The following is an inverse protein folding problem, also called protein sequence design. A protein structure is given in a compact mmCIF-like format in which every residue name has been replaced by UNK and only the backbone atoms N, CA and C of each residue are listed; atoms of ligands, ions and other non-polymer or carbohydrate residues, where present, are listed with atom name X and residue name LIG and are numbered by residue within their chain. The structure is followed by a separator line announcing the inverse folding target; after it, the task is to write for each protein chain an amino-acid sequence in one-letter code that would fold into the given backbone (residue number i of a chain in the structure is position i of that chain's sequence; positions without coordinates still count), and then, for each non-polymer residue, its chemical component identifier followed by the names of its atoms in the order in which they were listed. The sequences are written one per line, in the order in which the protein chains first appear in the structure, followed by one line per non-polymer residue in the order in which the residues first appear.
data_IF_880022187881
#
_entry.id   IF_880022187881
#
_cell.length_a   1.000
_cell.length_b   1.000
_cell.length_c   1.000
_cell.angle_alpha   90.00
_cell.angle_beta   90.00
_cell.angle_gamma   90.00
#
_symmetry.space_group_name_H-M   'P 1'
#
loop_
_entity.id
_entity.type
_entity.pdbx_description
1 polymer ?
#
# COMPACT_ATOMS: atom_id res chain seq x y z
N UNK A 1 -23.23 -14.75 37.16
CA UNK A 1 -22.26 -13.95 37.59
C UNK A 1 -21.85 -12.67 36.95
N UNK A 2 -21.69 -11.50 37.49
CA UNK A 2 -21.58 -9.95 37.01
C UNK A 2 -20.73 -9.79 36.19
N UNK A 3 -21.62 -9.55 34.83
CA UNK A 3 -20.66 -9.62 33.37
C UNK A 3 -19.86 -8.61 33.49
N UNK A 4 -18.34 -9.11 33.61
CA UNK A 4 -17.38 -7.90 33.54
C UNK A 4 -17.29 -7.31 32.19
N UNK A 5 -17.60 -6.06 31.87
CA UNK A 5 -17.65 -5.62 30.83
C UNK A 5 -15.98 -5.36 30.06
N UNK A 6 -15.88 -5.62 29.12
CA UNK A 6 -14.68 -5.78 28.43
C UNK A 6 -14.07 -4.44 28.02
N UNK A 7 -12.77 -4.18 28.65
CA UNK A 7 -12.39 -2.65 29.02
C UNK A 7 -12.65 -2.03 27.27
N UNK A 8 -12.70 -0.72 27.30
CA UNK A 8 -13.09 0.02 26.15
C UNK A 8 -11.54 0.07 25.47
N UNK A 9 -10.77 0.37 25.77
CA UNK A 9 -9.43 0.15 25.28
C UNK A 9 -9.30 -0.90 24.02
N UNK A 10 -9.52 -2.05 24.66
CA UNK A 10 -9.17 -3.59 24.09
C UNK A 10 -10.89 -3.68 23.41
N UNK A 11 -11.77 -3.36 23.21
CA UNK A 11 -12.84 -3.14 22.30
C UNK A 11 -12.44 -2.57 21.57
N UNK A 12 -11.76 -1.29 20.98
CA UNK A 12 -11.61 -0.07 20.51
C UNK A 12 -10.51 -1.06 19.40
N UNK A 13 -9.55 -1.66 20.23
CA UNK A 13 -8.16 -2.27 19.68
C UNK A 13 -8.35 -3.33 18.56
N UNK A 14 -9.72 -4.27 18.92
CA UNK A 14 -10.45 -5.06 17.98
C UNK A 14 -11.10 -5.11 16.74
N UNK A 15 -11.93 -3.84 17.20
CA UNK A 15 -11.93 -3.38 16.02
C UNK A 15 -11.69 -2.52 15.15
N UNK A 16 -10.32 -1.83 15.60
CA UNK A 16 -9.45 -1.52 14.99
C UNK A 16 -8.86 -2.45 13.91
N UNK A 17 -8.15 -3.42 14.88
CA UNK A 17 -7.23 -4.75 14.20
C UNK A 17 -8.01 -5.27 12.94
N UNK A 18 -9.39 -5.88 13.26
CA UNK A 18 -10.37 -6.43 12.60
C UNK A 18 -10.72 -5.46 10.87
N UNK A 19 -10.44 -4.04 11.76
CA UNK A 19 -11.21 -3.13 10.62
C UNK A 19 -12.57 -3.21 10.58
N UNK A 20 -13.20 -3.88 11.05
CA UNK A 20 -14.95 -4.52 11.16
C UNK A 20 -15.19 -5.38 9.92
N UNK A 21 -14.31 -6.54 9.83
CA UNK A 21 -14.22 -7.78 9.22
C UNK A 21 -14.25 -8.71 10.11
N UNK A 22 -15.06 -9.71 9.53
CA UNK A 22 -14.99 -11.11 10.43
C UNK A 22 -13.95 -11.84 9.63
N UNK A 23 -13.52 -12.57 10.71
CA UNK A 23 -12.11 -13.44 10.79
C UNK A 23 -12.69 -14.48 9.76
N UNK A 24 -13.93 -15.12 10.16
CA UNK A 24 -14.44 -16.60 9.55
C UNK A 24 -14.59 -16.49 8.04
N UNK A 25 -15.59 -15.17 7.49
CA UNK A 25 -16.06 -14.47 6.57
C UNK A 25 -14.58 -14.07 5.09
N UNK A 26 -13.34 -13.94 6.04
CA UNK A 26 -12.30 -14.27 5.35
C UNK A 26 -11.56 -15.35 5.44
N UNK A 27 -11.36 -15.83 6.45
CA UNK A 27 -10.43 -17.51 6.36
C UNK A 27 -11.24 -18.44 5.35
N UNK A 28 -12.97 -18.47 5.43
CA UNK A 28 -13.64 -19.31 4.51
C UNK A 28 -13.41 -19.03 2.58
N UNK A 29 -13.77 -17.77 2.65
CA UNK A 29 -14.23 -16.85 1.73
C UNK A 29 -13.40 -16.20 1.23
N UNK A 30 -12.25 -15.47 1.57
CA UNK A 30 -11.29 -14.18 1.44
C UNK A 30 -12.95 -12.68 1.48
N UNK A 31 -13.40 -12.88 2.01
CA UNK A 31 -14.58 -11.97 2.12
C UNK A 31 -13.67 -10.95 3.27
N UNK A 32 -13.49 -9.84 2.23
CA UNK A 32 -12.88 -8.65 2.85
C UNK A 32 -14.30 -7.45 3.08
N UNK A 33 -15.57 -7.39 3.37
CA UNK A 33 -16.27 -6.50 3.30
C UNK A 33 -16.56 -6.27 4.78
N UNK A 34 -17.28 -4.81 5.19
CA UNK A 34 -17.23 -4.26 6.55
C UNK A 34 -18.35 -5.30 6.26
N UNK A 35 -18.61 -5.72 8.00
CA UNK A 35 -19.31 -6.50 8.73
C UNK A 35 -20.23 -5.74 9.60
N UNK A 36 -21.28 -5.78 10.28
CA UNK A 36 -22.29 -5.93 10.81
C UNK A 36 -22.16 -6.93 11.63
N UNK A 37 -21.62 -6.91 13.00
CA UNK A 37 -21.54 -7.96 14.27
C UNK A 37 -21.19 -7.00 15.47
N UNK A 38 -20.59 -7.91 16.34
CA UNK A 38 -20.25 -7.96 17.66
C UNK A 38 -18.69 -8.45 18.24
N UNK A 39 -18.24 -8.56 19.02
CA UNK A 39 -17.16 -9.06 19.68
C UNK A 39 -17.60 -10.26 20.38
N UNK A 40 -16.90 -11.41 20.01
CA UNK A 40 -17.32 -12.62 20.70
C UNK A 40 -16.43 -13.33 21.33
N UNK A 41 -16.66 -14.02 22.64
CA UNK A 41 -15.43 -14.72 23.30
C UNK A 41 -15.37 -16.07 22.47
N UNK A 42 -13.74 -16.11 22.56
CA UNK A 42 -13.54 -17.90 21.90
C UNK A 42 -13.93 -18.75 22.70
N UNK A 43 -13.36 -18.62 23.91
CA UNK A 43 -13.86 -19.98 24.86
C UNK A 43 -15.34 -19.40 25.95
N UNK A 44 -16.34 -18.82 24.72
CA UNK A 44 -17.74 -18.88 25.41
C UNK A 44 -17.38 -18.17 26.91
N UNK A 45 -16.88 -17.52 27.42
CA UNK A 45 -16.93 -17.61 29.03
C UNK A 45 -16.64 -16.00 29.05
N UNK A 46 -17.65 -15.43 29.31
CA UNK A 46 -17.81 -14.11 29.25
C UNK A 46 -16.87 -13.30 30.61
N UNK A 47 -16.38 -13.68 31.48
CA UNK A 47 -15.27 -13.23 32.25
C UNK A 47 -14.09 -13.33 31.89
N UNK A 48 -13.38 -13.82 30.36
CA UNK A 48 -12.25 -13.66 30.16
C UNK A 48 -12.12 -12.41 29.18
N UNK A 49 -11.55 -11.52 29.22
CA UNK A 49 -11.51 -10.43 28.59
C UNK A 49 -9.85 -10.34 27.62
N UNK A 50 -9.29 -11.07 27.84
CA UNK A 50 -7.84 -11.27 27.64
C UNK A 50 -8.12 -10.90 25.74
N UNK A 51 -7.11 -10.14 25.33
CA UNK A 51 -7.10 -9.79 24.03
C UNK A 51 -7.30 -10.96 22.78
N UNK A 52 -6.53 -11.95 22.73
CA UNK A 52 -6.21 -13.31 22.43
C UNK A 52 -6.95 -13.94 22.55
N UNK A 53 -8.68 -13.42 23.50
CA UNK A 53 -9.71 -14.73 23.67
C UNK A 53 -10.49 -13.61 23.02
N UNK A 54 -10.46 -12.69 22.18
CA UNK A 54 -11.67 -12.28 21.79
C UNK A 54 -11.41 -11.98 20.08
N UNK A 55 -12.89 -12.12 19.19
CA UNK A 55 -12.74 -11.74 17.89
C UNK A 55 -13.76 -10.83 17.72
N UNK A 56 -13.91 -10.18 16.35
CA UNK A 56 -15.10 -9.32 16.14
C UNK A 56 -15.67 -10.56 15.09
N UNK A 57 -16.57 -10.52 15.31
CA UNK A 57 -17.55 -11.69 14.29
C UNK A 57 -18.48 -11.28 13.67
N UNK A 58 -19.07 -11.10 12.35
CA UNK A 58 -20.38 -11.00 11.93
C UNK A 58 -21.68 -11.33 12.45
N UNK A 59 -22.73 -10.82 12.49
CA UNK A 59 -23.83 -11.80 12.99
C UNK A 59 -24.23 -12.79 12.79
N UNK A 60 -24.21 -13.11 11.37
CA UNK A 60 -24.45 -14.96 10.79
C UNK A 60 -23.44 -15.44 11.59
N UNK A 61 -21.75 -15.34 11.66
CA UNK A 61 -21.10 -16.35 12.19
C UNK A 61 -20.79 -16.23 13.58
N UNK A 62 -21.30 -15.40 14.38
CA UNK A 62 -21.25 -15.07 15.97
C UNK A 62 -22.51 -16.10 16.26
N UNK A 63 -23.50 -15.94 15.26
CA UNK A 63 -24.94 -16.97 15.60
C UNK A 63 -24.28 -18.83 15.65
N UNK A 64 -23.62 -18.61 14.49
CA UNK A 64 -22.95 -20.13 13.95
C UNK A 64 -22.28 -20.69 15.34
N UNK A 65 -20.99 -19.56 15.60
CA UNK A 65 -20.18 -19.79 16.50
C UNK A 65 -20.27 -20.38 18.17
N UNK A 66 -21.30 -19.29 18.35
CA UNK A 66 -22.35 -19.59 19.69
C UNK A 66 -22.76 -20.93 19.49
N UNK A 67 -23.20 -21.45 18.30
CA UNK A 67 -24.37 -22.53 18.14
C UNK A 67 -23.97 -23.60 17.79
N UNK A 68 -24.87 -24.57 18.54
CA UNK A 68 -24.56 -25.81 18.91
C UNK A 68 -25.19 -26.71 17.48
N UNK A 69 -24.74 -27.33 16.75
CA UNK A 69 -25.45 -28.20 15.71
C UNK A 69 -25.13 -29.76 15.99
N UNK A 70 -26.16 -30.49 15.77
CA UNK A 70 -26.21 -32.31 15.94
C UNK A 70 -25.50 -32.86 14.95
N UNK A 71 -25.51 -31.88 13.23
CA UNK A 71 -25.10 -32.76 12.31
C UNK A 71 -23.94 -32.44 11.59
N UNK A 72 -23.47 -30.75 11.90
CA UNK A 72 -22.14 -30.76 11.43
C UNK A 72 -21.19 -30.47 12.72
N UNK A 73 -19.89 -30.66 12.45
CA UNK A 73 -19.16 -29.80 13.63
C UNK A 73 -19.10 -28.17 13.22
N UNK A 74 -19.32 -27.68 15.06
CA UNK A 74 -19.41 -26.32 14.99
C UNK A 74 -18.27 -25.71 14.54
N UNK A 75 -17.76 -24.03 14.39
CA UNK A 75 -16.07 -23.64 13.63
C UNK A 75 -15.40 -23.86 15.63
N UNK A 76 -14.31 -24.37 15.51
CA UNK A 76 -13.59 -24.25 16.60
C UNK A 76 -12.59 -23.36 17.00
N UNK A 77 -12.99 -23.03 18.14
CA UNK A 77 -12.25 -21.65 18.86
C UNK A 77 -10.54 -21.51 18.06
N UNK A 78 -9.73 -22.68 18.03
CA UNK A 78 -8.43 -22.44 17.01
C UNK A 78 -8.63 -22.26 15.84
N UNK A 79 -9.67 -22.31 15.44
CA UNK A 79 -10.08 -22.30 13.93
C UNK A 79 -10.27 -20.81 13.23
N UNK A 80 -10.98 -19.97 14.64
CA UNK A 80 -11.63 -19.16 14.41
C UNK A 80 -10.34 -18.12 14.99
N UNK A 81 -9.40 -18.34 16.01
CA UNK A 81 -8.08 -17.61 16.48
C UNK A 81 -6.82 -17.46 15.16
N UNK A 82 -7.00 -18.86 14.73
CA UNK A 82 -6.44 -18.62 13.02
C UNK A 82 -6.82 -17.91 12.02
N UNK A 83 -7.74 -17.59 11.86
CA UNK A 83 -8.18 -16.76 10.74
C UNK A 83 -8.22 -15.49 11.10
N UNK A 84 -8.06 -15.36 12.50
CA UNK A 84 -8.23 -13.21 13.08
C UNK A 84 -7.09 -13.46 13.45
N UNK A 85 -5.98 -13.75 13.47
CA UNK A 85 -4.24 -13.54 13.25
C UNK A 85 -4.17 -13.86 11.85
N UNK A 86 -4.73 -14.42 10.76
CA UNK A 86 -3.88 -14.06 9.47
C UNK A 86 -5.37 -12.83 8.82
N UNK A 87 -5.79 -12.53 9.54
CA UNK A 87 -6.55 -11.19 8.99
C UNK A 87 -6.19 -9.91 9.36
N UNK A 88 -5.36 -10.07 10.86
CA UNK A 88 -4.81 -9.01 11.16
C UNK A 88 -3.63 -9.24 10.41
N UNK A 89 -2.99 -9.70 10.54
CA UNK A 89 -1.72 -9.63 9.58
C UNK A 89 -1.69 -8.89 8.36
N UNK A 90 -3.06 -9.84 7.49
CA UNK A 90 -2.88 -9.18 6.04
C UNK A 90 -2.90 -7.61 6.29
N UNK A 91 -4.37 -7.40 7.19
CA UNK A 91 -4.05 -5.79 7.48
C UNK A 91 -3.38 -4.65 7.67
N UNK A 92 -2.24 -5.70 9.02
CA UNK A 92 -0.87 -5.12 9.31
C UNK A 92 0.05 -4.83 7.99
N UNK A 93 0.05 -5.63 6.85
CA UNK A 93 0.58 -5.82 5.44
C UNK A 93 0.22 -5.07 4.62
N UNK A 94 -1.27 -4.66 4.34
CA UNK A 94 -1.94 -4.01 3.28
C UNK A 94 -1.17 -2.15 3.94
N UNK A 95 -1.42 -2.06 5.47
CA UNK A 95 -1.17 -1.38 5.99
C UNK A 95 0.38 -0.66 5.89
N UNK A 96 1.41 -1.44 5.79
CA UNK A 96 2.82 -1.33 5.49
C UNK A 96 3.29 -1.10 4.09
N UNK A 97 2.29 -1.84 3.06
CA UNK A 97 3.15 -1.39 1.53
C UNK A 97 2.50 -0.55 0.71
N UNK A 98 0.81 0.52 1.24
CA UNK A 98 -0.32 0.84 0.62
C UNK A 98 -0.83 2.48 1.19
N UNK A 99 0.21 2.89 2.46
CA UNK A 99 -0.26 3.90 3.15
C UNK A 99 0.68 5.28 2.12
N UNK A 100 -0.23 6.08 2.13
CA UNK A 100 0.39 7.39 2.04
C UNK A 100 1.17 7.92 3.60
N UNK A 101 1.93 8.40 3.51
CA UNK A 101 2.81 9.59 4.65
C UNK A 101 1.60 9.50 5.32
N UNK A 102 1.07 9.47 6.28
CA UNK A 102 0.24 9.85 7.36
C UNK A 102 1.05 9.63 8.70
N UNK A 103 2.52 10.92 8.72
CA UNK A 103 2.68 11.17 10.08
C UNK A 103 1.47 12.60 10.96
N UNK A 104 0.83 12.39 11.72
CA UNK A 104 0.18 13.55 12.21
C UNK A 104 0.91 14.45 12.58
N UNK A 105 1.20 15.31 12.61
CA UNK A 105 2.15 16.31 12.84
C UNK A 105 0.93 17.61 13.97
N UNK A 106 1.61 17.55 14.99
CA UNK A 106 0.91 18.42 16.11
C UNK A 106 1.38 19.80 15.41
N UNK A 107 0.41 20.76 15.33
CA UNK A 107 0.68 21.82 14.85
C UNK A 107 1.42 22.89 15.79
N UNK A 108 2.69 23.17 15.76
CA UNK A 108 3.37 24.45 16.63
C UNK A 108 3.29 25.50 15.85
N UNK A 109 2.35 26.20 15.97
CA UNK A 109 2.02 27.53 15.30
C UNK A 109 2.70 28.74 15.99
N UNK A 110 4.12 29.17 15.47
CA UNK A 110 5.17 30.69 15.50
C UNK A 110 6.19 30.75 14.45
N UNK A 111 6.12 31.40 13.26
CA UNK A 111 6.91 32.57 12.67
C UNK A 111 6.43 32.35 11.54
N UNK A 112 5.31 33.35 11.43
CA UNK A 112 4.58 33.52 9.54
C UNK A 112 5.15 34.09 8.47
N UNK A 113 6.46 34.92 8.62
CA UNK A 113 7.42 35.35 7.62
C UNK A 113 8.47 34.42 6.89
N UNK A 114 9.24 33.79 8.21
CA UNK A 114 10.27 32.86 7.31
C UNK A 114 9.38 31.20 7.25
N UNK A 115 8.44 31.23 7.96
CA UNK A 115 7.49 29.87 7.41
C UNK A 115 7.24 30.04 5.99
N UNK A 116 6.80 31.28 5.58
CA UNK A 116 6.39 31.56 3.92
C UNK A 116 7.29 30.61 3.12
N UNK A 117 8.43 31.20 2.68
CA UNK A 117 9.15 30.80 2.12
C UNK A 117 9.92 29.84 2.30
N UNK A 118 10.17 28.98 2.99
CA UNK A 118 10.37 27.46 2.97
C UNK A 118 9.26 26.61 3.08
N UNK A 119 7.93 26.69 3.13
CA UNK A 119 6.75 26.22 2.89
C UNK A 119 6.69 26.33 1.50
N UNK A 120 6.97 27.70 0.59
CA UNK A 120 6.76 27.70 -0.70
C UNK A 120 7.46 27.14 -1.88
N UNK A 121 8.74 27.00 -0.57
CA UNK A 121 10.39 25.81 -1.67
C UNK A 121 9.63 24.32 -1.38
N UNK A 122 9.15 24.20 -0.19
CA UNK A 122 8.31 22.65 0.01
C UNK A 122 7.48 22.71 -1.01
N UNK A 123 6.41 23.15 -0.95
CA UNK A 123 5.52 23.34 -2.19
C UNK A 123 5.94 23.05 -3.15
N UNK A 124 7.05 22.97 -4.17
CA UNK A 124 7.71 23.17 -5.40
C UNK A 124 8.31 21.73 -5.44
N UNK A 125 9.32 21.32 -4.40
CA UNK A 125 10.11 20.34 -3.99
C UNK A 125 8.82 18.96 -4.34
N UNK A 126 7.75 19.36 -3.62
CA UNK A 126 6.37 17.77 -3.42
C UNK A 126 6.05 18.17 -4.90
N UNK A 127 5.89 18.97 -5.72
CA UNK A 127 5.02 18.84 -6.96
C UNK A 127 6.25 17.95 -7.78
N UNK A 128 7.46 18.19 -7.71
CA UNK A 128 8.39 17.58 -8.61
C UNK A 128 8.46 15.66 -8.29
N UNK A 129 8.22 15.54 -6.74
CA UNK A 129 7.92 14.49 -6.21
C UNK A 129 6.88 13.48 -6.95
N UNK A 130 6.13 14.22 -6.81
CA UNK A 130 4.58 13.96 -7.20
C UNK A 130 4.66 13.60 -8.53
N UNK A 131 4.98 14.40 -9.37
CA UNK A 131 4.72 14.59 -11.02
C UNK A 131 5.87 13.08 -11.29
N UNK A 132 7.30 12.71 -10.63
CA UNK A 132 8.06 11.61 -11.07
C UNK A 132 7.13 10.55 -10.43
N UNK A 133 7.05 10.21 -9.15
CA UNK A 133 5.78 9.23 -8.53
C UNK A 133 3.72 9.16 -10.01
N UNK A 134 3.66 10.14 -10.25
CA UNK A 134 2.47 9.54 -11.45
C UNK A 134 3.24 8.91 -12.46
N UNK A 135 4.45 9.02 -13.07
CA UNK A 135 4.80 9.18 -14.42
C UNK A 135 5.62 7.54 -13.94
N UNK A 136 5.99 6.91 -12.82
CA UNK A 136 6.45 5.85 -13.22
C UNK A 136 5.30 4.89 -12.48
N UNK A 137 4.55 5.33 -11.74
CA UNK A 137 3.22 4.57 -11.50
C UNK A 137 2.06 4.50 -12.87
N UNK A 138 2.52 5.36 -14.35
CA UNK A 138 1.70 5.09 -15.62
C UNK A 138 2.60 3.72 -15.93
N UNK A 139 4.20 3.70 -15.73
CA UNK A 139 5.06 2.36 -16.36
C UNK A 139 4.40 1.05 -15.66
N UNK A 140 4.45 1.35 -14.24
CA UNK A 140 4.01 -0.22 -13.36
C UNK A 140 3.33 -0.56 -13.88
N UNK A 141 1.75 0.29 -14.15
CA UNK A 141 0.38 -0.45 -14.58
C UNK A 141 0.53 -0.81 -16.19
N UNK A 142 1.03 -0.11 -16.82
CA UNK A 142 0.74 -0.08 -18.65
C UNK A 142 1.83 -1.09 -18.46
N UNK A 143 3.45 -1.42 -17.83
CA UNK A 143 4.33 -2.05 -18.81
C UNK A 143 4.80 -1.21 -20.54
N UNK A 144 4.35 -0.05 -20.23
CA UNK A 144 4.68 0.97 -21.31
C UNK A 144 4.27 2.63 -20.71
N UNK A 145 5.30 2.85 -21.96
CA UNK A 145 5.03 4.73 -21.55
C UNK A 145 4.75 5.06 -23.31
N UNK A 146 4.16 6.31 -23.56
CA UNK A 146 3.38 7.08 -24.87
C UNK A 146 4.17 8.23 -24.58
N UNK A 147 5.15 8.28 -25.54
CA UNK A 147 5.70 9.66 -26.13
C UNK A 147 5.32 10.94 -25.46
N UNK A 148 4.14 11.04 -25.68
CA UNK A 148 3.18 12.41 -24.87
C UNK A 148 3.97 12.54 -23.54
N UNK A 149 3.67 11.53 -23.05
CA UNK A 149 4.08 11.11 -21.14
C UNK A 149 5.07 11.49 -21.03
N UNK A 150 6.01 11.20 -22.00
CA UNK A 150 7.87 11.39 -21.77
C UNK A 150 7.57 12.93 -21.83
N UNK A 151 7.22 13.46 -22.66
CA UNK A 151 7.47 14.87 -22.78
C UNK A 151 6.62 15.83 -21.58
N UNK A 152 5.67 15.37 -21.34
CA UNK A 152 5.12 16.32 -20.36
C UNK A 152 5.77 15.83 -18.90
N UNK A 153 6.32 14.70 -18.62
CA UNK A 153 7.41 14.64 -17.24
C UNK A 153 8.72 15.18 -17.18
N UNK A 154 9.34 15.38 -18.81
CA UNK A 154 10.00 16.52 -18.78
C UNK A 154 9.94 17.56 -18.64
N UNK A 155 9.15 18.56 -19.11
CA UNK A 155 8.50 19.66 -18.98
C UNK A 155 7.83 19.89 -17.51
N UNK A 156 7.40 19.05 -16.55
CA UNK A 156 6.83 19.47 -15.02
C UNK A 156 8.04 18.94 -14.39
N UNK A 157 9.53 18.44 -14.41
CA UNK A 157 10.31 18.21 -13.93
C UNK A 157 12.11 18.88 -14.18
N UNK A 158 11.48 20.04 -15.28
CA UNK A 158 12.76 20.50 -15.50
C UNK A 158 13.45 21.56 -14.91
N UNK A 159 12.57 22.37 -13.96
CA UNK A 159 12.93 22.74 -12.41
C UNK A 159 13.73 22.33 -11.64
N UNK A 160 13.78 21.42 -11.50
CA UNK A 160 14.32 20.07 -10.44
C UNK A 160 16.28 20.21 -9.88
N UNK A 161 16.63 20.66 -11.06
CA UNK A 161 18.25 21.43 -10.81
C UNK A 161 18.47 22.50 -10.26
N UNK A 162 17.11 23.35 -10.07
CA UNK A 162 16.92 24.55 -9.17
C UNK A 162 16.13 24.49 -7.37
N UNK A 163 15.77 22.88 -7.45
CA UNK A 163 15.53 22.87 -6.34
C UNK A 163 16.05 21.68 -5.46
N UNK A 164 16.54 21.16 -6.26
CA UNK A 164 17.55 19.92 -5.55
C UNK A 164 18.87 19.75 -5.82
N UNK A 165 19.54 19.22 -5.19
CA UNK A 165 21.26 18.84 -5.45
C UNK A 165 21.37 18.19 -6.80
N UNK A 166 22.24 17.62 -7.44
CA UNK A 166 22.48 17.03 -8.23
C UNK A 166 22.11 15.18 -8.71
N UNK A 167 21.79 15.03 -7.17
CA UNK A 167 21.29 13.58 -7.23
C UNK A 167 20.44 12.97 -7.93
N UNK A 168 18.85 14.16 -7.61
CA UNK A 168 18.12 14.26 -7.93
C UNK A 168 17.87 14.53 -9.17
N UNK A 169 18.65 15.73 -9.81
CA UNK A 169 18.86 15.56 -11.57
C UNK A 169 19.07 14.55 -12.33
N UNK A 170 19.97 13.98 -11.21
CA UNK A 170 20.48 12.48 -12.68
C UNK A 170 19.62 11.79 -12.24
N UNK A 171 18.48 11.45 -11.22
CA UNK A 171 17.84 10.60 -11.34
C UNK A 171 16.71 10.73 -12.19
N UNK A 172 16.07 12.09 -12.29
CA UNK A 172 15.25 11.93 -13.28
C UNK A 172 15.59 12.16 -14.75
N UNK A 173 17.05 12.16 -15.42
CA UNK A 173 17.72 12.06 -16.28
C UNK A 173 17.72 10.31 -16.76
N UNK A 174 17.48 9.66 -15.37
CA UNK A 174 17.80 7.87 -15.08
C UNK A 174 16.47 7.82 -15.51
N UNK A 175 15.77 8.06 -14.81
CA UNK A 175 14.35 7.49 -15.51
C UNK A 175 13.63 8.02 -16.76
N UNK A 176 14.25 8.89 -17.32
CA UNK A 176 13.92 9.61 -18.68
C UNK A 176 14.21 8.29 -19.89
N UNK A 177 15.74 8.39 -19.30
CA UNK A 177 16.56 7.27 -20.29
C UNK A 177 15.70 5.79 -20.19
N UNK A 178 15.49 5.51 -19.15
CA UNK A 178 15.02 3.89 -18.90
C UNK A 178 13.74 3.98 -19.65
N UNK A 179 13.02 4.73 -20.15
CA UNK A 179 11.70 4.92 -20.27
C UNK A 179 11.76 5.36 -21.64
N UNK A 180 12.52 5.89 -22.37
CA UNK A 180 12.86 5.71 -23.56
C UNK A 180 13.38 4.53 -24.37
N UNK A 181 14.49 3.62 -23.57
CA UNK A 181 14.97 2.38 -23.69
C UNK A 181 13.35 1.21 -23.64
N UNK A 182 12.70 1.73 -22.38
CA UNK A 182 11.37 0.50 -22.38
C UNK A 182 10.39 1.01 -23.49
N UNK A 183 10.06 2.03 -24.00
CA UNK A 183 9.40 2.30 -24.77
C UNK A 183 10.02 2.01 -26.38
N UNK A 184 11.64 2.01 -26.54
CA UNK A 184 11.89 1.38 -27.92
C UNK A 184 11.91 -0.02 -27.85
N UNK A 185 12.21 -0.85 -26.85
CA UNK A 185 11.84 -2.67 -26.96
C UNK A 185 10.64 -2.74 -26.85
N UNK A 186 9.76 -2.25 -26.23
CA UNK A 186 8.13 -2.24 -26.43
C UNK A 186 7.71 -2.39 -27.96
N UNK A 187 8.39 -1.04 -28.89
CA UNK A 187 7.96 -1.11 -30.33
C UNK A 187 8.80 -1.72 -31.08
N UNK A 188 9.77 -2.49 -30.85
CA UNK A 188 10.31 -3.35 -31.25
C UNK A 188 9.58 -5.14 -31.38
N UNK A 189 8.93 -5.34 -29.87
CA UNK A 189 8.85 -6.64 -29.48
C UNK A 189 7.38 -6.71 -30.51
N UNK A 190 6.46 -5.56 -30.34
CA UNK A 190 5.57 -5.29 -31.17
C UNK A 190 5.35 -5.45 -32.37
N UNK A 191 6.83 -5.12 -33.29
CA UNK A 191 7.10 -4.81 -34.94
C UNK A 191 6.97 -5.89 -35.41
N UNK A 192 5.71 -6.31 -36.58
CA UNK A 192 5.74 -7.43 -37.71
C UNK A 192 7.08 -7.73 -37.98
N UNK A 193 8.35 -7.20 -38.04
CA UNK A 193 9.28 -7.13 -38.80
C UNK A 193 10.17 -7.90 -37.98
N UNK A 194 9.90 -8.45 -36.47
CA UNK A 194 10.71 -9.55 -35.64
C UNK A 194 10.19 -10.41 -35.33
N UNK A 195 11.14 -11.64 -36.35
CA UNK A 195 10.76 -12.96 -36.08
C UNK A 195 11.23 -13.14 -34.61
N UNK A 196 10.28 -14.36 -34.34
CA UNK A 196 11.08 -15.53 -33.63
C UNK A 196 12.20 -15.90 -33.61
N UNK A 197 12.88 -15.33 -32.44
CA UNK A 197 14.30 -15.88 -32.41
C UNK A 197 15.20 -15.47 -31.33
N UNK A 198 16.23 -15.39 -31.40
CA UNK A 198 17.27 -15.02 -30.31
C UNK A 198 17.49 -13.37 -30.16
N UNK A 199 17.08 -12.54 -31.30
CA UNK A 199 16.88 -11.58 -30.97
C UNK A 199 16.08 -10.59 -30.45
N UNK A 200 14.77 -11.40 -30.47
CA UNK A 200 13.57 -11.14 -30.10
C UNK A 200 13.78 -11.46 -28.90
N UNK A 201 14.01 -12.78 -28.17
CA UNK A 201 14.57 -12.84 -26.55
C UNK A 201 15.31 -12.10 -26.06
N UNK A 202 16.46 -11.64 -26.95
CA UNK A 202 17.37 -10.58 -26.08
C UNK A 202 16.44 -9.14 -26.16
N UNK A 203 15.86 -9.19 -26.94
CA UNK A 203 14.83 -7.47 -26.81
C UNK A 203 14.36 -8.04 -25.42
N UNK A 204 13.27 -8.84 -25.32
CA UNK A 204 12.76 -9.27 -24.18
C UNK A 204 12.91 -9.32 -22.91
N UNK A 205 14.16 -9.87 -22.88
CA UNK A 205 15.30 -10.14 -21.62
C UNK A 205 15.70 -8.36 -20.94
N UNK A 206 16.10 -7.64 -22.28
CA UNK A 206 16.59 -6.15 -21.93
C UNK A 206 14.90 -5.30 -21.79
N UNK A 207 14.04 -5.73 -22.18
CA UNK A 207 12.47 -5.48 -21.86
C UNK A 207 12.35 -5.63 -20.20
N UNK A 208 12.55 -6.98 -20.01
CA UNK A 208 11.91 -7.08 -18.74
C UNK A 208 12.91 -6.79 -17.38
N UNK A 209 14.34 -6.25 -17.68
CA UNK A 209 15.52 -5.84 -17.20
C UNK A 209 15.08 -4.41 -16.84
N UNK A 210 14.53 -3.20 -17.80
CA UNK A 210 14.14 -1.94 -17.60
C UNK A 210 12.62 -2.15 -16.97
N UNK A 211 11.49 -3.20 -16.67
CA UNK A 211 10.81 -3.33 -15.79
C UNK A 211 11.20 -3.27 -14.55
N UNK A 212 11.71 -4.44 -14.63
CA UNK A 212 12.32 -4.16 -12.90
C UNK A 212 13.20 -3.53 -11.89
N UNK A 213 13.67 -2.70 -13.13
CA UNK A 213 14.52 -1.60 -12.74
C UNK A 213 13.65 -0.05 -12.02
N UNK A 214 12.13 -0.40 -12.62
CA UNK A 214 11.20 0.71 -13.12
C UNK A 214 10.58 0.25 -11.63
N UNK A 215 10.18 -0.92 -10.82
CA UNK A 215 9.65 -0.94 -10.10
C UNK A 215 10.58 -1.31 -8.87
N UNK A 216 11.68 -1.43 -8.90
CA UNK A 216 12.87 -1.16 -8.04
C UNK A 216 12.65 0.80 -7.54
N UNK A 217 12.86 1.18 -8.75
CA UNK A 217 13.03 2.72 -8.33
C UNK A 217 11.63 3.56 -8.39
N UNK A 218 10.74 2.88 -8.37
CA UNK A 218 8.95 3.39 -7.29
C UNK A 218 9.66 3.03 -6.08
N UNK A 219 9.75 1.48 -5.28
CA UNK A 219 10.06 1.45 -4.57
C UNK A 219 11.22 2.58 -3.06
N UNK A 220 12.10 3.04 -4.22
CA UNK A 220 13.22 3.60 -3.80
C UNK A 220 13.11 4.99 -3.99
N UNK A 221 11.84 5.54 -4.12
CA UNK A 221 11.68 7.23 -4.80
C UNK A 221 11.64 7.69 -3.40
N UNK A 222 10.99 7.42 -2.47
CA UNK A 222 10.58 7.90 -1.39
C UNK A 222 11.81 8.77 -0.41
N UNK A 223 12.64 7.45 -0.58
CA UNK A 223 13.87 7.39 0.51
C UNK A 223 14.94 8.90 -0.55
N UNK A 224 14.66 9.04 -1.83
CA UNK A 224 15.71 9.80 -2.23
C UNK A 224 15.25 11.17 -2.03
N UNK A 225 14.03 11.45 -1.94
CA UNK A 225 13.26 12.67 -1.84
C UNK A 225 12.92 12.84 -0.20
N UNK A 226 13.12 11.91 0.58
CA UNK A 226 12.97 12.10 1.74
C UNK A 226 13.95 13.65 2.66
N UNK A 227 15.21 13.24 2.50
CA UNK A 227 16.22 14.45 2.66
C UNK A 227 15.63 15.94 2.78
N UNK A 228 15.42 16.48 1.27
CA UNK A 228 14.61 17.20 0.89
C UNK A 228 13.38 17.67 1.39
N UNK A 229 12.58 16.77 1.53
CA UNK A 229 10.79 16.93 1.92
C UNK A 229 10.65 16.90 3.46
N UNK A 230 11.58 16.66 4.51
CA UNK A 230 11.70 16.40 6.16
C UNK A 230 12.05 17.63 6.32
N UNK A 231 11.17 18.62 6.94
CA UNK A 231 11.39 19.66 7.60
C UNK A 231 11.95 19.58 9.03
#
# INVERSE_FOLDING_TARGET
MSRKKVKQTTQTEILYKSRRRCPICYGLNGDTDIKKGQIAHLDQDSSNNDFDNLAFLCFDHHDEFDGKTSQSKSLQKDEVKKYRDDLYQIFEELGTENLPDLEVFEENTNNVERDKLEFDVYQEKIKIYREIRKFLGLIIRDADIEIKDMIEFANKTDEAVFLFDKDISKLIAEIYHQASQLRYTNKRLNSRYLDVGRERTRIAEENMELLNWFSKTTKELKSHFYPYLSL
#
